data_IF_302344608421
#
_entry.id   IF_302344608421
#
_cell.length_a   1.000
_cell.length_b   1.000
_cell.length_c   1.000
_cell.angle_alpha   90.00
_cell.angle_beta   90.00
_cell.angle_gamma   90.00
#
_symmetry.space_group_name_H-M   'P 1'
#
loop_
_entity.id
_entity.type
_entity.pdbx_description
1 polymer ?
#
# COMPACT_ATOMS: atom_id res chain seq x y z
N UNK A 1 10.22 10.19 2.98
CA UNK A 1 9.25 9.62 2.33
C UNK A 1 7.79 9.60 2.99
N UNK A 2 7.01 9.24 2.32
CA UNK A 2 5.21 8.93 2.56
C UNK A 2 5.25 8.29 2.54
N UNK A 3 4.45 7.37 3.80
CA UNK A 3 3.77 5.69 4.19
C UNK A 3 2.86 5.47 3.14
N UNK A 4 1.96 6.82 2.18
CA UNK A 4 0.75 6.64 1.27
C UNK A 4 1.58 5.58 0.58
N UNK A 5 2.59 5.84 -0.46
CA UNK A 5 3.19 5.16 -1.09
C UNK A 5 4.03 3.89 -0.84
N UNK A 6 4.07 3.29 0.35
CA UNK A 6 4.13 1.97 0.41
C UNK A 6 2.92 1.27 0.99
N UNK A 7 1.76 2.08 0.80
CA UNK A 7 0.28 0.98 1.23
C UNK A 7 -0.01 1.12 -0.20
N UNK A 8 0.18 2.28 -1.28
CA UNK A 8 -0.37 1.75 -2.60
C UNK A 8 0.31 1.26 -3.34
N UNK A 9 1.70 0.53 -2.61
CA UNK A 9 2.53 0.03 -3.48
C UNK A 9 1.93 -1.75 -3.09
N UNK A 10 1.68 -2.29 -1.53
CA UNK A 10 1.02 -3.33 -1.34
C UNK A 10 -0.27 -3.40 -2.10
N UNK A 11 -1.51 -2.43 -2.20
CA UNK A 11 -2.80 -2.39 -2.94
C UNK A 11 -2.13 -2.96 -4.61
N UNK A 12 -1.44 -2.29 -5.16
CA UNK A 12 -1.16 -2.42 -6.45
C UNK A 12 -0.94 -3.84 -6.62
N UNK A 13 0.09 -4.39 -5.47
CA UNK A 13 0.70 -6.13 -5.71
C UNK A 13 -0.60 -6.90 -5.49
N UNK A 14 -1.33 -6.69 -4.62
CA UNK A 14 -2.35 -7.16 -3.88
C UNK A 14 -3.61 -7.44 -5.54
N UNK A 15 -3.65 -6.21 -5.80
CA UNK A 15 -4.92 -6.20 -7.11
C UNK A 15 -4.25 -6.92 -8.86
N UNK A 16 -2.79 -6.72 -8.36
CA UNK A 16 -2.02 -7.57 -10.00
C UNK A 16 -2.16 -8.92 -9.99
N UNK A 17 -2.47 -9.32 -8.71
CA UNK A 17 -2.32 -10.46 -8.22
C UNK A 17 -2.88 -11.72 -8.71
N UNK A 18 -4.13 -11.69 -9.46
CA UNK A 18 -4.57 -12.33 -10.70
C UNK A 18 -5.13 -11.45 -12.04
N UNK A 19 -5.37 -12.59 -12.87
CA UNK A 19 -5.88 -11.07 -14.22
C UNK A 19 -7.62 -10.53 -14.12
N UNK A 20 -7.18 -9.70 -14.41
CA UNK A 20 -8.76 -9.08 -14.37
C UNK A 20 -9.61 -9.39 -15.78
N UNK A 21 -10.55 -10.26 -15.30
CA UNK A 21 -11.31 -10.25 -16.48
C UNK A 21 -12.55 -8.90 -17.23
N UNK A 22 -13.34 -9.09 -17.94
CA UNK A 22 -14.28 -7.86 -18.26
C UNK A 22 -15.40 -7.51 -17.56
N UNK A 23 -15.41 -8.84 -17.04
CA UNK A 23 -16.53 -8.74 -15.51
C UNK A 23 -16.00 -8.23 -14.09
N UNK A 24 -15.03 -8.14 -14.26
CA UNK A 24 -14.11 -7.54 -12.87
C UNK A 24 -14.32 -6.29 -12.88
N UNK A 25 -14.73 -5.90 -11.35
CA UNK A 25 -14.94 -4.54 -11.06
C UNK A 25 -13.46 -3.92 -10.30
N UNK A 26 -12.59 -3.05 -10.90
CA UNK A 26 -11.38 -2.52 -10.38
C UNK A 26 -11.38 -1.80 -8.86
N UNK A 27 -12.84 -1.29 -8.90
CA UNK A 27 -13.15 -0.53 -7.63
C UNK A 27 -13.43 -1.30 -6.37
N UNK A 28 -14.15 -2.29 -6.56
CA UNK A 28 -13.83 -3.75 -5.43
C UNK A 28 -12.99 -4.24 -5.02
N UNK A 29 -12.30 -4.68 -6.34
CA UNK A 29 -10.79 -5.36 -6.71
C UNK A 29 -9.76 -4.67 -5.17
N UNK A 30 -9.71 -3.13 -5.86
CA UNK A 30 -9.29 -2.22 -4.78
C UNK A 30 -9.68 -2.12 -3.37
N UNK A 31 -10.56 -2.08 -3.12
CA UNK A 31 -11.45 -2.08 -2.21
C UNK A 31 -11.00 -3.61 -1.36
N UNK A 32 -11.14 -4.80 -1.89
CA UNK A 32 -10.95 -5.90 -1.00
C UNK A 32 -9.22 -6.15 -0.58
N UNK A 33 -8.41 -5.29 -1.85
CA UNK A 33 -6.75 -5.68 -1.33
C UNK A 33 -6.23 -4.18 -0.37
N UNK A 34 -7.37 -3.30 -0.33
CA UNK A 34 -7.14 -2.48 1.14
C UNK A 34 -7.37 -2.57 1.89
N UNK A 35 -8.50 -3.58 2.30
CA UNK A 35 -8.82 -4.55 3.50
C UNK A 35 -8.17 -5.98 4.07
N UNK A 36 -7.05 -5.59 3.01
CA UNK A 36 -5.93 -6.85 3.52
C UNK A 36 -4.57 -6.10 4.24
N UNK A 37 -4.71 -4.54 4.47
CA UNK A 37 -3.79 -3.97 5.13
C UNK A 37 -3.98 -3.88 6.30
N UNK A 38 -2.60 -4.40 7.17
CA UNK A 38 -2.97 -4.69 8.68
C UNK A 38 -2.26 -3.45 9.50
N UNK A 39 -2.80 -3.01 10.57
CA UNK A 39 -2.25 -2.43 11.66
C UNK A 39 -0.75 -2.58 11.23
N UNK A 40 -0.01 -3.65 11.51
CA UNK A 40 1.51 -4.16 11.55
C UNK A 40 2.13 -3.17 10.30
N UNK A 41 1.26 -3.16 8.80
CA UNK A 41 1.55 -2.75 8.13
C UNK A 41 1.92 -1.24 8.29
N UNK A 42 0.92 -0.76 8.55
CA UNK A 42 0.82 0.73 8.85
C UNK A 42 1.85 1.20 9.50
N UNK A 43 2.09 0.77 10.76
CA UNK A 43 3.10 0.74 11.48
C UNK A 43 4.73 0.47 10.95
N UNK A 44 4.77 -0.60 10.72
CA UNK A 44 6.04 -0.52 9.62
C UNK A 44 5.99 0.40 8.50
N UNK A 45 5.15 1.33 7.77
CA UNK A 45 5.59 2.25 7.11
C UNK A 45 5.68 3.43 7.66
N UNK A 46 5.18 3.78 8.93
CA UNK A 46 5.28 5.23 9.55
C UNK A 46 6.61 5.27 9.81
N UNK A 47 7.35 4.11 10.50
CA UNK A 47 8.99 3.65 10.84
C UNK A 47 9.82 3.32 9.67
N UNK A 48 9.56 3.02 9.01
CA UNK A 48 10.38 3.29 8.03
C UNK A 48 10.55 4.42 6.95
N UNK A 49 9.36 5.57 7.24
CA UNK A 49 8.96 6.84 6.93
C UNK A 49 10.15 7.82 7.81
N UNK A 50 9.55 7.72 9.19
CA UNK A 50 11.07 8.06 10.09
C UNK A 50 12.37 8.06 10.47
N UNK A 51 12.65 6.59 9.58
CA UNK A 51 14.35 6.90 9.04
C UNK A 51 14.48 7.68 8.01
N UNK A 52 13.69 8.34 7.65
CA UNK A 52 14.32 9.20 6.78
C UNK A 52 14.53 10.47 7.05
N UNK A 53 13.52 10.80 7.99
CA UNK A 53 13.53 12.48 8.44
C UNK A 53 15.05 12.60 9.16
N UNK A 54 16.30 11.99 9.24
CA UNK A 54 17.54 12.92 8.98
C UNK A 54 17.75 13.50 7.88
N UNK A 55 17.30 12.56 6.96
CA UNK A 55 17.76 13.11 5.37
C UNK A 55 16.92 14.27 5.34
N UNK A 56 15.81 14.61 5.64
CA UNK A 56 15.22 16.01 5.51
C UNK A 56 15.75 17.03 6.35
N UNK A 57 16.71 17.02 7.38
CA UNK A 57 17.12 18.08 8.48
C UNK A 57 18.65 18.17 7.73
N UNK A 58 19.42 17.36 6.74
CA UNK A 58 20.70 17.70 6.59
C UNK A 58 20.04 18.22 4.53
#
# INVERSE_FOLDING_TARGET
>A
LNPIEEFWTKVKTLVRRSPMTDCDNLVARIREAAGKVTPEDCQGWIRHSESFFERCLN
#
